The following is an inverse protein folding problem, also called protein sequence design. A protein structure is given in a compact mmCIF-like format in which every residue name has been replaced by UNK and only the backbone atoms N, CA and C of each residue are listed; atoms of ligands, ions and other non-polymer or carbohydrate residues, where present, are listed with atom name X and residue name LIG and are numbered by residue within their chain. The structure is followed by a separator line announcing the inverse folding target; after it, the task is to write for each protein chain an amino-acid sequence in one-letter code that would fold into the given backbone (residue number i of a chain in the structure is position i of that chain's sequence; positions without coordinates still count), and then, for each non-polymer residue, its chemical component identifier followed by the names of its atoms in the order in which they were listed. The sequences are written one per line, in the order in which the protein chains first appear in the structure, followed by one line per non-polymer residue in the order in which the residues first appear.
data_IF_426757196860
#
_entry.id   IF_426757196860
#
_cell.length_a   1.000
_cell.length_b   1.000
_cell.length_c   1.000
_cell.angle_alpha   90.00
_cell.angle_beta   90.00
_cell.angle_gamma   90.00
#
_symmetry.space_group_name_H-M   'P 1'
#
loop_
_entity.id
_entity.type
_entity.pdbx_description
1 polymer ?
#
# COMPACT_ATOMS: atom_id res chain seq x y z
N UNK A 1 0.73 -14.13 13.97
CA UNK A 1 -0.35 -13.51 13.54
C UNK A 1 -0.53 -11.96 12.38
N UNK A 2 0.83 -11.90 12.24
CA UNK A 2 1.50 -11.30 11.20
C UNK A 2 0.76 -11.06 9.85
N UNK A 3 1.02 -12.68 9.20
CA UNK A 3 0.86 -12.84 8.15
C UNK A 3 -0.89 -12.98 7.81
N UNK A 4 -1.69 -12.69 8.51
CA UNK A 4 -3.15 -12.97 8.75
C UNK A 4 -3.28 -11.83 8.00
N UNK A 5 -3.38 -10.43 8.33
CA UNK A 5 -3.81 -9.49 7.96
C UNK A 5 -3.45 -9.22 6.39
N UNK A 6 -2.07 -9.41 5.77
CA UNK A 6 -1.82 -9.55 4.56
C UNK A 6 -1.76 -10.79 3.51
N UNK A 7 -2.69 -11.82 3.92
CA UNK A 7 -3.42 -12.63 3.43
C UNK A 7 -5.18 -12.45 3.20
N UNK A 8 -5.43 -11.27 4.25
CA UNK A 8 -6.62 -10.67 3.92
C UNK A 8 -6.60 -9.78 3.21
N UNK A 9 -5.85 -8.89 3.10
CA UNK A 9 -5.43 -7.80 1.85
C UNK A 9 -4.88 -8.76 0.69
N UNK A 10 -4.73 -9.80 0.64
CA UNK A 10 -4.48 -10.45 -0.93
C UNK A 10 -6.19 -10.97 -1.70
N UNK A 11 -6.63 -11.38 -0.43
CA UNK A 11 -8.24 -12.20 -0.79
C UNK A 11 -8.69 -10.62 -1.44
N UNK A 12 -9.00 -10.10 0.05
CA UNK A 12 -9.64 -8.07 -0.87
C UNK A 12 -8.88 -7.65 -1.99
N UNK A 13 -7.70 -7.75 -2.28
CA UNK A 13 -7.66 -7.36 -3.99
C UNK A 13 -8.35 -8.18 -4.71
N UNK A 14 -8.05 -9.27 -4.56
CA UNK A 14 -8.74 -10.44 -5.40
C UNK A 14 -10.92 -9.73 -5.76
N UNK A 15 -11.50 -9.89 -4.61
CA UNK A 15 -12.65 -9.31 -4.69
C UNK A 15 -12.92 -8.00 -5.06
N UNK A 16 -11.82 -6.93 -4.60
CA UNK A 16 -12.23 -5.37 -5.83
C UNK A 16 -11.44 -5.24 -6.43
N UNK A 17 -10.71 -6.26 -7.45
CA UNK A 17 -10.63 -6.24 -8.67
C UNK A 17 -9.17 -5.09 -8.89
N UNK A 18 -8.20 -5.26 -7.29
CA UNK A 18 -7.19 -4.99 -7.49
C UNK A 18 -5.80 -5.82 -7.50
N UNK A 19 -4.79 -5.56 -8.16
CA UNK A 19 -3.89 -6.63 -8.89
C UNK A 19 -2.44 -6.51 -7.78
N UNK A 20 -2.14 -7.83 -7.05
CA UNK A 20 -1.25 -8.14 -6.45
C UNK A 20 0.19 -8.11 -7.42
N UNK A 21 1.07 -6.78 -6.61
CA UNK A 21 2.49 -7.02 -7.48
C UNK A 21 3.47 -7.43 -6.91
N UNK A 22 3.56 -7.80 -5.35
CA UNK A 22 4.40 -8.41 -4.53
C UNK A 22 3.72 -8.91 -3.31
N UNK A 23 4.08 -10.16 -3.04
CA UNK A 23 3.59 -10.39 -1.68
C UNK A 23 4.99 -11.51 -0.98
N UNK A 24 5.51 -10.95 0.60
CA UNK A 24 6.00 -11.52 1.07
C UNK A 24 5.73 -12.02 2.36
N UNK A 25 6.21 -13.75 2.96
CA UNK A 25 5.58 -14.06 4.13
C UNK A 25 6.89 -13.70 5.30
N UNK A 26 8.13 -13.04 4.84
CA UNK A 26 9.35 -13.45 5.39
C UNK A 26 10.06 -11.96 4.95
N UNK A 27 9.44 -10.87 5.45
CA UNK A 27 10.43 -9.66 4.93
C UNK A 27 11.77 -9.47 5.69
N UNK A 28 12.71 -9.35 5.00
CA UNK A 28 13.99 -9.10 5.69
C UNK A 28 14.63 -7.60 5.57
N UNK A 29 13.74 -6.64 5.45
CA UNK A 29 13.90 -5.25 5.09
C UNK A 29 12.74 -4.59 6.21
N UNK A 30 13.52 -3.06 6.77
CA UNK A 30 12.88 -2.96 7.56
C UNK A 30 12.87 -2.85 8.87
N UNK A 31 12.26 -2.25 10.05
CA UNK A 31 12.11 -2.92 11.29
C UNK A 31 12.82 -3.87 11.52
N UNK A 32 13.66 -4.22 12.49
CA UNK A 32 14.38 -5.64 12.90
C UNK A 32 12.62 -6.00 14.03
N UNK A 33 12.03 -7.06 13.64
CA UNK A 33 11.19 -7.13 15.15
C UNK A 33 11.91 -8.03 15.69
N UNK A 34 11.56 -8.35 17.47
CA UNK A 34 12.60 -8.91 18.36
C UNK A 34 11.48 -10.27 18.47
N UNK A 35 10.24 -10.68 17.66
CA UNK A 35 9.88 -12.11 18.02
C UNK A 35 9.45 -12.18 16.19
N UNK A 36 9.84 -12.92 15.37
CA UNK A 36 8.85 -13.67 14.49
C UNK A 36 9.56 -12.68 13.38
N UNK A 37 8.78 -12.83 12.18
CA UNK A 37 8.87 -12.52 10.88
C UNK A 37 7.51 -11.37 10.84
N UNK A 38 8.29 -10.27 10.16
CA UNK A 38 7.22 -9.29 9.48
C UNK A 38 7.04 -9.94 7.92
N UNK A 39 5.32 -9.63 7.51
CA UNK A 39 4.85 -9.76 6.37
C UNK A 39 4.38 -8.81 5.36
N UNK A 40 4.83 -8.42 4.15
CA UNK A 40 4.02 -7.57 3.41
C UNK A 40 3.34 -7.70 1.65
N UNK A 41 2.85 -6.75 1.30
CA UNK A 41 2.04 -7.23 0.19
C UNK A 41 1.78 -5.58 -0.13
N UNK A 42 2.09 -5.38 -1.58
CA UNK A 42 1.90 -4.72 -2.71
C UNK A 42 1.14 -4.77 -3.44
N UNK A 43 -0.05 -3.91 -3.76
CA UNK A 43 -1.24 -4.13 -4.83
C UNK A 43 -1.40 -3.01 -5.52
N UNK A 44 -1.88 -3.07 -6.32
CA UNK A 44 -2.30 -2.12 -7.49
C UNK A 44 -3.63 -1.88 -7.59
N UNK A 45 -4.00 -0.40 -7.74
CA UNK A 45 -5.58 -0.45 -8.32
C UNK A 45 -5.93 -0.98 -9.60
N UNK A 46 -7.35 -1.37 -10.37
CA UNK A 46 -7.36 -1.39 -11.19
C UNK A 46 -6.98 -0.55 -12.95
N UNK A 47 -6.94 0.63 -12.84
CA UNK A 47 -6.55 1.86 -13.28
C UNK A 47 -4.76 1.80 -13.15
N UNK A 48 -4.26 1.36 -12.65
CA UNK A 48 -2.93 1.29 -12.37
C UNK A 48 -2.53 2.25 -12.20
N UNK A 49 -3.39 3.66 -11.62
CA UNK A 49 -2.85 4.49 -10.90
C UNK A 49 -2.03 4.83 -9.21
N UNK A 50 -2.92 3.79 -8.51
CA UNK A 50 -2.20 3.89 -7.12
C UNK A 50 -1.67 2.04 -6.95
N UNK A 51 -1.02 2.69 -5.82
CA UNK A 51 -0.69 1.32 -5.23
C UNK A 51 -0.66 1.60 -4.18
N UNK A 52 -0.95 0.10 -2.93
CA UNK A 52 -1.11 -0.08 -1.52
C UNK A 52 -0.06 -0.90 -1.35
N UNK A 53 1.04 -0.28 -0.58
CA UNK A 53 1.77 -1.56 0.36
C UNK A 53 1.70 -1.32 1.90
N UNK A 54 1.31 -2.73 2.16
CA UNK A 54 1.45 -2.83 3.55
C UNK A 54 2.32 -3.94 3.97
N UNK A 55 2.98 -3.44 5.36
CA UNK A 55 3.97 -4.37 6.01
C UNK A 55 3.01 -4.49 6.74
N UNK A 56 2.94 -5.72 7.81
CA UNK A 56 2.48 -5.95 8.90
C UNK A 56 3.71 -7.21 10.07
N UNK A 57 4.58 -6.34 10.85
CA UNK A 57 5.00 -7.09 12.39
C UNK A 57 4.00 -7.20 13.12
N UNK A 58 4.62 -8.31 13.86
CA UNK A 58 4.05 -9.36 15.18
C UNK A 58 4.10 -8.41 16.31
N UNK A 59 5.45 -7.04 16.37
CA UNK A 59 5.34 -6.19 17.74
C UNK A 59 5.05 -4.59 16.76
N UNK A 60 5.79 -4.60 15.86
CA UNK A 60 5.44 -3.18 15.03
C UNK A 60 4.13 -3.12 14.14
N UNK A 61 3.09 -3.67 14.67
CA UNK A 61 1.55 -4.08 13.72
C UNK A 61 1.71 -3.76 12.13
N UNK A 62 0.29 -3.23 11.95
CA UNK A 62 0.01 -2.68 10.43
C UNK A 62 0.65 -1.04 10.57
N UNK A 63 1.32 -1.42 9.13
CA UNK A 63 2.45 -0.48 8.26
C UNK A 63 1.59 -0.19 6.83
N UNK A 64 0.84 0.97 6.47
CA UNK A 64 0.10 0.87 5.35
C UNK A 64 0.77 1.98 4.70
N UNK A 65 0.97 1.98 3.18
CA UNK A 65 1.53 3.02 2.56
C UNK A 65 0.97 2.90 1.19
N UNK A 66 0.54 4.08 0.60
CA UNK A 66 -0.29 4.58 -0.45
C UNK A 66 0.90 5.72 -1.15
N UNK A 67 0.88 4.66 -2.57
CA UNK A 67 0.99 5.43 -3.67
C UNK A 67 0.65 6.41 -4.46
N UNK A 68 0.59 7.32 -4.81
CA UNK A 68 -0.05 8.31 -5.30
C UNK A 68 0.69 8.79 -6.93
N UNK A 69 -0.76 9.03 -7.83
CA UNK A 69 0.00 8.91 -9.00
C UNK A 69 0.93 10.78 -9.04
N UNK A 70 2.08 10.72 -9.56
CA UNK A 70 3.03 11.95 -9.60
C UNK A 70 2.15 12.77 -10.37
N UNK A 71 1.26 12.75 -10.92
CA UNK A 71 0.47 14.00 -11.39
C UNK A 71 0.14 14.66 -10.40
N UNK A 72 -0.53 14.19 -9.95
CA UNK A 72 -0.93 14.51 -8.15
C UNK A 72 -0.56 15.07 -7.12
N UNK A 73 1.14 15.14 -7.21
CA UNK A 73 1.51 15.77 -6.40
C UNK A 73 2.22 16.83 -6.51
N UNK A 74 1.99 17.85 -6.13
CA UNK A 74 2.44 19.30 -6.68
C UNK A 74 4.03 19.86 -5.98
N UNK A 75 4.29 19.28 -5.35
CA UNK A 75 5.73 19.25 -4.43
C UNK A 75 6.28 18.87 -4.71
N UNK A 76 6.53 17.66 -5.57
CA UNK A 76 7.65 16.73 -5.98
C UNK A 76 8.69 17.67 -6.75
N UNK A 77 9.80 17.73 -6.60
CA UNK A 77 11.15 18.03 -7.32
C UNK A 77 10.54 17.24 -8.62
N UNK A 78 10.79 18.17 -9.59
CA UNK A 78 10.87 17.42 -11.16
C UNK A 78 12.42 16.49 -11.06
N UNK A 79 12.33 15.35 -10.60
CA UNK A 79 13.36 14.94 -10.44
C UNK A 79 14.73 14.67 -11.49
N UNK A 80 15.87 15.22 -11.14
CA UNK A 80 16.60 15.68 -12.42
C UNK A 80 17.27 14.91 -13.55
N UNK A 81 16.71 13.03 -12.92
CA UNK A 81 16.73 12.57 -14.14
C UNK A 81 15.69 11.91 -15.30
N UNK A 82 14.91 12.47 -14.61
CA UNK A 82 13.33 11.97 -15.42
C UNK A 82 12.66 13.13 -15.59
N UNK A 83 12.98 14.22 -16.37
CA UNK A 83 12.65 15.48 -16.79
C UNK A 83 11.39 15.28 -17.81
N UNK A 84 11.19 14.11 -18.72
CA UNK A 84 10.58 14.25 -19.93
C UNK A 84 8.80 13.67 -19.54
N UNK A 85 8.00 14.09 -19.95
CA UNK A 85 6.95 14.43 -19.70
C UNK A 85 6.17 12.95 -19.42
N UNK A 86 6.53 11.81 -20.50
CA UNK A 86 5.67 10.69 -20.27
C UNK A 86 6.28 10.03 -18.90
N UNK A 87 7.22 10.35 -18.05
CA UNK A 87 7.39 9.78 -16.87
C UNK A 87 6.03 10.14 -15.94
N UNK A 88 5.37 11.60 -16.26
CA UNK A 88 3.90 12.04 -15.32
C UNK A 88 2.96 10.78 -14.91
N UNK A 89 3.28 9.88 -15.70
CA UNK A 89 2.02 8.84 -15.71
C UNK A 89 2.81 7.70 -15.02
N UNK A 90 4.04 7.72 -14.20
CA UNK A 90 4.00 6.50 -13.29
C UNK A 90 3.68 7.08 -11.69
N UNK A 91 3.67 6.17 -10.76
CA UNK A 91 3.11 6.38 -10.02
C UNK A 91 4.62 7.21 -9.29
N UNK A 92 4.07 8.33 -8.05
CA UNK A 92 5.15 8.93 -7.30
C UNK A 92 5.19 8.12 -5.86
N UNK A 93 5.28 8.66 -4.91
CA UNK A 93 6.00 8.94 -3.83
C UNK A 93 4.88 7.92 -3.06
N UNK A 94 5.06 7.50 -2.10
CA UNK A 94 4.52 6.93 -0.99
C UNK A 94 4.14 7.58 0.04
N UNK A 95 2.91 7.80 0.31
CA UNK A 95 2.56 8.60 1.86
C UNK A 95 2.14 7.11 2.88
N UNK A 96 2.14 7.64 4.25
CA UNK A 96 1.91 6.83 5.15
C UNK A 96 0.41 7.18 5.62
N UNK A 97 -0.68 6.06 5.62
CA UNK A 97 -2.15 6.50 5.76
C UNK A 97 -2.22 6.14 7.44
N UNK A 98 -2.84 7.16 8.06
CA UNK A 98 -3.29 7.45 9.26
C UNK A 98 -4.03 6.19 10.08
N UNK A 99 -3.75 4.93 9.89
CA UNK A 99 -5.11 4.18 10.24
C UNK A 99 -5.73 4.04 11.13
N UNK A 100 -5.09 4.84 12.68
CA UNK A 100 -6.00 5.44 13.55
C UNK A 100 -6.94 6.08 13.63
N UNK A 101 -7.07 7.26 12.30
CA UNK A 101 -7.59 7.86 12.12
C UNK A 101 -9.04 7.70 11.47
N UNK A 102 -8.59 6.47 10.58
CA UNK A 102 -9.51 6.12 9.53
C UNK A 102 -10.67 5.16 10.17
N UNK A 103 -11.71 5.52 9.58
CA UNK A 103 -13.38 4.96 9.93
C UNK A 103 -13.21 3.24 9.56
N UNK A 104 -13.88 2.42 10.26
CA UNK A 104 -13.88 0.96 10.76
C UNK A 104 -13.61 0.46 11.16
N UNK A 105 -14.67 -0.72 12.01
CA UNK A 105 -14.10 -1.26 13.02
C UNK A 105 -12.75 -2.61 12.93
N UNK A 106 -12.29 -2.72 12.19
CA UNK A 106 -11.57 -3.87 11.75
C UNK A 106 -10.39 -3.31 10.74
N UNK A 107 -9.51 -4.04 10.44
CA UNK A 107 -8.23 -3.99 9.58
C UNK A 107 -9.05 -4.26 8.20
N UNK A 108 -9.53 -5.41 8.07
CA UNK A 108 -10.27 -5.83 6.83
C UNK A 108 -10.73 -4.94 6.11
N UNK A 109 -11.77 -4.03 6.96
CA UNK A 109 -13.25 -3.26 6.26
C UNK A 109 -12.50 -1.19 6.21
N UNK A 110 -11.25 -1.27 6.99
CA UNK A 110 -10.66 -0.11 6.55
C UNK A 110 -9.61 -0.01 5.57
N UNK A 111 -9.13 -1.28 5.00
CA UNK A 111 -8.26 -1.92 4.15
C UNK A 111 -9.88 -1.52 2.58
N UNK A 112 -10.71 -2.30 2.80
CA UNK A 112 -11.97 -1.79 2.00
C UNK A 112 -12.30 -0.45 1.61
N UNK A 113 -12.77 0.19 2.81
CA UNK A 113 -12.92 1.46 2.41
C UNK A 113 -11.78 2.41 1.75
N UNK A 114 -10.83 1.76 2.31
CA UNK A 114 -9.10 2.63 1.44
C UNK A 114 -9.27 2.44 -0.12
N UNK A 115 -9.51 1.11 -0.36
CA UNK A 115 -9.62 0.30 -1.99
C UNK A 115 -10.36 1.50 -2.52
N UNK A 116 -11.82 1.25 -1.71
CA UNK A 116 -13.03 1.95 -2.32
C UNK A 116 -12.88 3.35 -3.14
N UNK A 117 -11.99 4.31 -2.08
CA UNK A 117 -11.91 5.44 -1.80
C UNK A 117 -10.39 5.68 -3.22
N UNK A 118 -9.75 5.29 -3.27
CA UNK A 118 -8.70 4.98 -4.50
C UNK A 118 -9.53 4.96 -6.00
N UNK A 119 -10.71 4.02 -6.18
CA UNK A 119 -11.22 3.18 -6.90
C UNK A 119 -12.60 3.86 -7.35
N UNK A 120 -12.68 5.67 -6.94
CA UNK A 120 -14.04 6.05 -7.87
C UNK A 120 -14.53 4.88 -8.97
N UNK A 121 -15.93 4.80 -8.62
CA UNK A 121 -16.49 4.55 -9.77
C UNK A 121 -16.61 5.28 -11.50
#
# INVERSE_FOLDING_TARGET
MSQHQVHAVQQLAKVMGWHVLSFSNHVGLGPVESIGNASAITVASPNGDYAISVRNGPESGSKVMVQFPRSQCKDLPKGDVLQDSKWNHLRGPFKEVQWNKMEGRNFVYKMELLMAALTPC
#
